data_IF_262132204116
#
_entry.id   IF_262132204116
#
_cell.length_a   1.000
_cell.length_b   1.000
_cell.length_c   1.000
_cell.angle_alpha   90.00
_cell.angle_beta   90.00
_cell.angle_gamma   90.00
#
_symmetry.space_group_name_H-M   'P 1'
#
loop_
_entity.id
_entity.type
_entity.pdbx_description
1 polymer ?
#
# COMPACT_ATOMS: atom_id res chain seq x y z
N UNK A 1 24.85 25.27 18.82
CA UNK A 1 24.40 25.88 17.65
C UNK A 1 23.64 27.30 17.27
N UNK A 2 24.68 28.25 17.00
CA UNK A 2 24.41 29.56 16.16
C UNK A 2 23.80 29.02 15.09
N UNK A 3 22.67 30.13 14.67
CA UNK A 3 21.78 30.05 13.45
C UNK A 3 22.28 31.21 12.72
N UNK A 4 22.70 30.95 11.73
CA UNK A 4 23.34 31.77 10.62
C UNK A 4 22.16 32.43 9.89
N UNK A 5 22.61 34.19 9.63
CA UNK A 5 21.23 34.26 9.30
C UNK A 5 21.50 34.34 7.50
N UNK A 6 20.40 34.43 7.14
CA UNK A 6 20.18 33.99 5.65
C UNK A 6 20.93 34.83 4.50
N UNK A 7 21.09 34.46 3.52
CA UNK A 7 22.27 34.86 2.61
C UNK A 7 21.35 35.78 1.59
N UNK A 8 21.55 37.20 1.79
CA UNK A 8 21.08 38.08 0.93
C UNK A 8 21.35 38.28 -0.25
N UNK A 9 20.61 37.37 -1.28
CA UNK A 9 21.16 37.55 -2.82
C UNK A 9 20.71 39.68 -3.81
N UNK A 10 21.72 39.84 -4.39
CA UNK A 10 21.68 41.56 -5.10
C UNK A 10 20.60 40.32 -6.37
N UNK A 11 19.73 41.10 -6.94
CA UNK A 11 18.70 40.98 -7.85
C UNK A 11 20.24 41.15 -9.57
N UNK A 12 20.53 40.53 -9.85
CA UNK A 12 20.75 40.35 -11.00
C UNK A 12 19.92 41.26 -12.49
N UNK A 13 19.89 42.04 -13.11
CA UNK A 13 19.13 42.53 -14.02
C UNK A 13 20.13 42.18 -15.48
N UNK A 14 19.15 41.68 -16.21
CA UNK A 14 19.69 41.27 -17.28
C UNK A 14 19.16 42.31 -18.39
N UNK A 15 19.82 42.75 -19.63
CA UNK A 15 19.55 43.55 -20.90
C UNK A 15 18.54 42.96 -21.37
N UNK A 16 16.99 43.59 -21.89
CA UNK A 16 15.81 43.07 -22.30
C UNK A 16 16.03 43.11 -23.81
N UNK A 17 15.73 41.98 -24.39
CA UNK A 17 15.99 41.63 -26.12
C UNK A 17 14.84 42.76 -26.19
N UNK A 18 15.25 43.36 -28.21
CA UNK A 18 14.16 44.51 -28.85
C UNK A 18 12.99 43.61 -28.63
N UNK A 19 12.13 43.97 -28.57
CA UNK A 19 10.52 43.49 -28.41
C UNK A 19 10.27 42.97 -27.60
N UNK A 20 11.02 42.95 -26.46
CA UNK A 20 10.81 42.02 -25.13
C UNK A 20 9.59 42.89 -24.08
N UNK A 21 8.25 42.37 -24.19
CA UNK A 21 7.23 42.65 -22.96
C UNK A 21 7.24 41.95 -21.39
N UNK A 22 8.03 41.00 -21.30
CA UNK A 22 7.89 40.20 -20.07
C UNK A 22 9.20 41.04 -18.99
N UNK A 23 8.25 41.25 -17.91
CA UNK A 23 9.26 41.07 -17.21
C UNK A 23 9.85 40.33 -16.00
N UNK A 24 10.85 40.11 -15.89
CA UNK A 24 11.69 39.15 -15.03
C UNK A 24 11.85 39.55 -13.38
N UNK A 25 10.52 38.76 -12.20
CA UNK A 25 10.45 39.18 -11.25
C UNK A 25 10.78 38.09 -10.62
N UNK A 26 12.15 38.25 -10.16
CA UNK A 26 12.99 37.87 -9.20
C UNK A 26 12.28 37.86 -7.89
N UNK A 27 12.53 36.25 -6.87
CA UNK A 27 12.46 36.64 -5.60
C UNK A 27 13.70 36.98 -4.98
N UNK A 28 13.03 38.29 -4.45
CA UNK A 28 14.51 39.17 -3.89
C UNK A 28 14.27 38.80 -2.40
N UNK A 29 13.61 38.77 -1.29
CA UNK A 29 13.11 38.54 -0.27
C UNK A 29 13.89 37.06 0.48
N UNK A 30 15.32 36.95 0.85
CA UNK A 30 15.69 35.56 1.03
C UNK A 30 14.67 35.10 2.21
N UNK A 31 13.58 35.57 3.09
CA UNK A 31 12.90 34.42 4.11
C UNK A 31 11.79 33.59 2.76
N UNK A 32 11.69 34.67 2.21
CA UNK A 32 10.49 34.39 0.89
C UNK A 32 11.41 32.94 0.46
N UNK A 33 12.13 33.14 0.01
CA UNK A 33 13.29 32.41 -1.00
C UNK A 33 13.57 31.23 -0.21
N UNK A 34 13.85 31.15 0.71
CA UNK A 34 13.67 29.93 2.14
C UNK A 34 12.13 29.12 1.90
N UNK A 35 11.84 29.90 2.12
CA UNK A 35 10.51 29.20 2.51
C UNK A 35 9.94 28.54 0.99
N UNK A 36 9.97 28.79 0.16
CA UNK A 36 9.93 28.27 -1.35
C UNK A 36 10.73 27.05 -1.62
N UNK A 37 12.10 27.17 -1.61
CA UNK A 37 13.33 26.82 -2.29
C UNK A 37 13.75 25.59 -1.05
N UNK A 38 13.52 25.99 0.42
CA UNK A 38 13.86 24.91 1.65
C UNK A 38 12.55 24.19 1.88
N UNK A 39 11.47 25.30 2.61
CA UNK A 39 10.32 24.45 3.68
C UNK A 39 9.58 24.56 3.08
N UNK A 40 8.97 24.64 1.42
CA UNK A 40 8.09 23.53 1.16
C UNK A 40 8.64 22.70 0.04
N UNK A 41 9.64 22.24 0.31
CA UNK A 41 10.33 21.20 -0.70
C UNK A 41 10.99 20.41 -0.14
N UNK A 42 11.54 20.61 1.64
CA UNK A 42 11.34 19.65 3.06
C UNK A 42 9.89 19.29 3.05
N UNK A 43 8.60 19.94 2.87
CA UNK A 43 7.24 19.04 3.13
C UNK A 43 7.10 17.62 2.01
N UNK A 44 7.25 18.60 0.85
CA UNK A 44 6.62 17.83 -0.15
C UNK A 44 7.68 16.54 -0.61
N UNK A 45 8.96 17.11 0.04
CA UNK A 45 9.59 15.27 0.33
C UNK A 45 9.18 14.56 1.08
N UNK A 46 9.33 15.35 2.00
CA UNK A 46 8.64 14.56 3.35
C UNK A 46 6.86 13.48 3.03
N UNK A 47 5.80 14.58 2.17
CA UNK A 47 5.16 13.85 2.07
C UNK A 47 5.10 12.68 0.85
N UNK A 48 6.20 13.21 -0.34
CA UNK A 48 6.50 12.02 -0.80
C UNK A 48 7.18 10.95 -0.41
N UNK A 49 7.69 10.91 0.62
CA UNK A 49 8.69 9.99 1.18
C UNK A 49 7.77 8.63 2.14
N UNK A 50 6.42 9.34 2.56
CA UNK A 50 5.39 9.35 3.10
C UNK A 50 4.77 8.35 2.29
N UNK A 51 4.15 8.93 1.47
CA UNK A 51 3.21 8.13 -0.10
C UNK A 51 4.08 7.44 -0.80
N UNK A 52 5.44 7.40 -1.03
CA UNK A 52 5.77 5.99 -1.39
C UNK A 52 5.91 4.93 -0.30
N UNK A 53 6.29 4.92 0.59
CA UNK A 53 6.07 3.91 1.95
C UNK A 53 5.22 3.52 2.13
N UNK A 54 3.77 4.30 2.18
CA UNK A 54 2.61 3.90 3.21
C UNK A 54 1.78 3.72 2.22
N UNK A 55 1.73 4.40 0.69
CA UNK A 55 0.76 4.58 0.09
C UNK A 55 0.69 3.75 -1.71
N UNK A 56 1.76 3.23 -1.57
CA UNK A 56 2.68 2.48 -3.27
C UNK A 56 1.64 1.39 -3.10
N UNK A 57 1.69 0.85 -4.36
CA UNK A 57 0.69 -0.41 -5.26
C UNK A 57 0.76 -1.56 -4.22
N UNK A 58 1.85 -1.45 -3.35
CA UNK A 58 1.82 -2.54 -2.54
C UNK A 58 0.92 -2.58 -1.50
N UNK A 59 0.17 -1.74 -1.13
CA UNK A 59 -0.71 -1.84 -0.02
C UNK A 59 -1.88 -1.91 -0.67
N UNK A 60 -2.30 -1.67 -1.89
CA UNK A 60 -3.91 -2.05 -2.74
C UNK A 60 -3.89 -3.80 -2.96
N UNK A 61 -2.43 -3.72 -3.55
CA UNK A 61 -2.27 -5.84 -3.29
C UNK A 61 -2.44 -6.03 -1.97
N UNK A 62 -1.76 -5.74 -1.46
CA UNK A 62 -1.60 -6.12 0.41
C UNK A 62 -3.61 -5.88 0.91
N UNK A 63 -4.22 -5.45 0.52
CA UNK A 63 -5.52 -4.93 0.68
C UNK A 63 -6.23 -6.33 0.32
N UNK A 64 -6.29 -6.72 -1.15
CA UNK A 64 -6.77 -7.61 -1.80
C UNK A 64 -5.86 -8.85 -1.36
N UNK A 65 -5.06 -9.37 -1.18
CA UNK A 65 -4.00 -10.20 -0.41
C UNK A 65 -4.97 -10.55 0.91
N UNK A 66 -5.03 -9.92 1.48
CA UNK A 66 -5.68 -10.07 2.96
C UNK A 66 -7.09 -10.55 3.39
N UNK A 67 -7.62 -10.87 1.72
CA UNK A 67 -9.24 -11.11 1.73
C UNK A 67 -8.77 -12.69 1.92
N UNK A 68 -7.88 -13.18 1.90
CA UNK A 68 -7.27 -14.69 1.67
C UNK A 68 -6.98 -14.89 2.89
N UNK A 69 -7.36 -14.31 3.97
CA UNK A 69 -7.55 -14.28 5.76
C UNK A 69 -8.62 -15.41 6.40
N UNK A 70 -8.05 -16.06 6.79
CA UNK A 70 -9.48 -17.17 7.41
C UNK A 70 -10.07 -16.64 8.10
N UNK A 71 -9.75 -14.93 8.51
CA UNK A 71 -11.60 -14.38 9.25
C UNK A 71 -12.28 -14.34 7.88
N UNK A 72 -11.82 -13.18 6.81
CA UNK A 72 -12.63 -12.82 5.68
C UNK A 72 -13.68 -14.04 4.76
N UNK A 73 -12.46 -14.93 4.76
CA UNK A 73 -13.06 -16.78 4.12
C UNK A 73 -14.18 -17.02 4.90
N UNK A 74 -14.41 -17.00 6.20
CA UNK A 74 -15.25 -17.65 7.40
C UNK A 74 -16.56 -16.19 7.11
N UNK A 75 -16.30 -15.22 6.83
CA UNK A 75 -17.19 -14.24 6.68
C UNK A 75 -17.77 -14.07 5.76
N UNK A 76 -17.51 -14.34 4.54
CA UNK A 76 -17.82 -14.73 3.19
C UNK A 76 -18.74 -15.50 3.13
N UNK A 77 -18.68 -16.98 3.79
CA UNK A 77 -19.30 -17.92 4.04
C UNK A 77 -20.66 -17.91 5.01
N UNK A 78 -20.95 -17.08 6.02
CA UNK A 78 -21.65 -17.01 7.43
C UNK A 78 -22.62 -15.99 6.78
N UNK A 79 -22.04 -15.29 6.00
CA UNK A 79 -23.25 -13.56 5.79
C UNK A 79 -23.45 -13.62 4.32
N UNK A 80 -23.82 -14.28 3.41
CA UNK A 80 -24.07 -14.03 1.56
C UNK A 80 -23.27 -12.65 1.42
N UNK A 81 -22.54 -11.78 2.42
CA UNK A 81 -22.12 -10.83 1.99
C UNK A 81 -21.13 -10.44 1.11
N UNK A 82 -21.78 -9.85 0.24
CA UNK A 82 -21.19 -9.70 -1.35
C UNK A 82 -19.37 -9.22 -0.72
N UNK A 83 -18.60 -9.20 -1.90
CA UNK A 83 -16.84 -9.06 -2.22
C UNK A 83 -17.21 -7.62 -1.97
N UNK A 84 -16.51 -6.88 -1.39
CA UNK A 84 -16.56 -5.37 -2.22
C UNK A 84 -16.41 -5.22 -3.11
N UNK A 85 -16.38 -4.12 -4.02
CA UNK A 85 -16.60 -4.18 -5.22
C UNK A 85 -15.52 -4.07 -6.16
N UNK A 86 -14.61 -3.78 -5.46
CA UNK A 86 -13.59 -3.65 -5.71
C UNK A 86 -12.28 -4.28 -5.34
N UNK A 87 -12.80 -5.46 -4.67
CA UNK A 87 -12.25 -7.26 -4.17
C UNK A 87 -11.21 -7.40 -5.45
N UNK A 88 -10.16 -7.61 -5.12
CA UNK A 88 -8.35 -7.95 -6.23
C UNK A 88 -8.84 -7.24 -7.67
N UNK A 89 -9.19 -6.08 -7.60
CA UNK A 89 -8.98 -5.03 -8.40
C UNK A 89 -7.37 -4.78 -8.80
N UNK A 90 -6.40 -4.57 -7.87
CA UNK A 90 -4.89 -4.61 -7.65
C UNK A 90 -4.58 -5.63 -7.29
N UNK A 91 -4.61 -7.09 -7.68
CA UNK A 91 -4.68 -8.14 -7.80
C UNK A 91 -4.04 -8.79 -8.91
N UNK A 92 -5.85 -8.21 -9.81
CA UNK A 92 -5.98 -8.81 -11.35
C UNK A 92 -5.51 -7.68 -12.05
N UNK A 93 -5.08 -6.70 -11.45
CA UNK A 93 -3.96 -5.74 -12.50
C UNK A 93 -2.93 -6.43 -12.87
N UNK A 94 -1.92 -6.54 -11.51
CA UNK A 94 -0.42 -7.32 -11.25
C UNK A 94 -0.43 -8.36 -12.16
N UNK A 95 -1.58 -9.65 -11.55
CA UNK A 95 -1.77 -10.78 -12.63
C UNK A 95 -2.66 -10.97 -13.35
N UNK A 96 -2.71 -9.98 -14.16
CA UNK A 96 -3.84 -9.80 -15.58
C UNK A 96 -3.46 -10.73 -16.58
N UNK A 97 -2.08 -11.41 -16.62
CA UNK A 97 -1.26 -12.21 -17.48
C UNK A 97 -2.64 -13.17 -17.04
N UNK A 98 -2.50 -14.09 -15.43
CA UNK A 98 -2.50 -15.11 -15.06
C UNK A 98 -4.23 -15.32 -14.71
N UNK A 99 -4.69 -14.21 -14.39
CA UNK A 99 -5.84 -14.32 -13.49
C UNK A 99 -6.97 -12.93 -13.38
N UNK A 100 -7.78 -13.83 -14.60
CA UNK A 100 -9.24 -12.61 -14.61
C UNK A 100 -10.43 -12.66 -13.27
N UNK A 101 -10.86 -11.37 -13.16
CA UNK A 101 -11.31 -10.77 -12.39
C UNK A 101 -12.47 -11.76 -11.74
N UNK A 102 -13.63 -11.89 -12.84
CA UNK A 102 -14.76 -12.59 -12.39
C UNK A 102 -14.57 -13.90 -12.28
N UNK A 103 -13.46 -14.48 -13.04
CA UNK A 103 -13.33 -15.77 -12.57
C UNK A 103 -12.90 -16.04 -10.75
N UNK A 104 -11.82 -15.08 -10.61
CA UNK A 104 -11.12 -15.15 -9.47
C UNK A 104 -12.04 -15.18 -7.92
N UNK A 105 -13.24 -14.02 -8.43
CA UNK A 105 -14.32 -13.76 -7.53
C UNK A 105 -15.02 -14.99 -7.40
N UNK A 106 -15.71 -15.68 -8.19
CA UNK A 106 -16.10 -16.93 -8.88
C UNK A 106 -15.59 -18.15 -7.72
N UNK A 107 -14.37 -18.22 -7.98
CA UNK A 107 -13.23 -19.31 -7.25
C UNK A 107 -13.13 -19.10 -5.90
N UNK A 108 -13.03 -18.02 -5.65
CA UNK A 108 -12.79 -17.33 -4.00
C UNK A 108 -14.27 -17.82 -3.53
N UNK A 109 -15.17 -17.32 -3.68
CA UNK A 109 -16.36 -17.56 -3.24
C UNK A 109 -16.47 -19.39 -3.13
N UNK A 110 -16.51 -20.30 -3.84
CA UNK A 110 -16.76 -21.23 -3.89
C UNK A 110 -15.73 -21.97 -3.28
N UNK A 111 -14.31 -21.79 -2.93
CA UNK A 111 -13.65 -22.14 -1.94
C UNK A 111 -14.15 -21.40 -0.45
N UNK A 112 -14.14 -20.52 0.03
CA UNK A 112 -14.90 -20.13 0.95
C UNK A 112 -16.05 -21.06 1.89
N UNK A 113 -16.75 -21.15 0.80
CA UNK A 113 -17.56 -22.34 1.19
C UNK A 113 -17.00 -23.53 1.47
N UNK A 114 -16.00 -23.98 1.36
CA UNK A 114 -15.42 -25.31 1.78
C UNK A 114 -14.33 -25.22 2.50
N UNK A 115 -13.80 -23.89 2.60
CA UNK A 115 -12.63 -23.66 3.33
C UNK A 115 -12.29 -23.93 5.29
N UNK A 116 -13.59 -24.25 5.66
CA UNK A 116 -13.51 -24.94 6.86
C UNK A 116 -13.37 -26.18 7.00
N UNK A 117 -13.94 -27.40 5.75
CA UNK A 117 -13.46 -28.41 5.26
C UNK A 117 -12.58 -28.79 5.17
N UNK A 118 -11.66 -28.13 4.55
CA UNK A 118 -10.16 -28.10 4.00
C UNK A 118 -9.55 -27.58 5.68
N UNK A 119 -9.63 -26.74 6.24
CA UNK A 119 -9.07 -26.65 7.19
C UNK A 119 -8.97 -27.68 8.58
N UNK A 120 -10.40 -28.30 8.61
CA UNK A 120 -10.50 -29.97 9.31
C UNK A 120 -9.39 -30.81 9.14
N UNK A 121 -9.30 -30.85 7.43
CA UNK A 121 -8.69 -31.96 6.87
C UNK A 121 -6.93 -31.62 7.09
N UNK A 122 -6.59 -30.15 7.24
CA UNK A 122 -5.33 -29.78 7.12
C UNK A 122 -4.64 -30.17 8.47
N UNK A 123 -6.00 -29.89 9.82
CA UNK A 123 -5.85 -30.46 10.81
C UNK A 123 -4.83 -31.77 11.11
N UNK A 124 -3.45 -31.81 11.61
CA UNK A 124 -2.53 -33.06 11.31
C UNK A 124 -3.56 -33.66 12.37
N UNK A 125 -3.93 -34.82 12.74
CA UNK A 125 -4.01 -35.39 14.00
C UNK A 125 -3.29 -35.45 15.23
N UNK A 126 -3.43 -35.03 16.18
CA UNK A 126 -2.56 -35.05 17.81
C UNK A 126 -1.54 -36.57 18.07
N UNK A 127 -1.78 -37.13 17.38
CA UNK A 127 -0.59 -38.31 17.71
C UNK A 127 -1.46 -39.23 16.21
N UNK A 128 0.05 -39.81 15.55
CA UNK A 128 0.10 -40.10 14.39
C UNK A 128 -0.23 -42.14 14.61
N UNK A 129 -0.09 -41.90 16.22
CA UNK A 129 0.20 -43.39 16.38
C UNK A 129 -1.17 -43.71 17.52
N UNK A 130 -1.92 -44.64 17.40
CA UNK A 130 -2.36 -44.77 19.00
C UNK A 130 -1.47 -45.22 20.02
N UNK A 131 -1.49 -44.24 21.06
CA UNK A 131 -0.71 -44.88 22.47
C UNK A 131 -1.50 -45.78 22.60
N UNK A 132 -1.04 -47.27 22.23
CA UNK A 132 -1.26 -48.47 22.68
C UNK A 132 -0.46 -48.67 24.24
N UNK A 133 -0.38 -48.01 24.82
CA UNK A 133 0.55 -48.44 26.45
C UNK A 133 -0.03 -49.67 26.71
N UNK A 134 1.09 -50.65 25.82
CA UNK A 134 0.49 -51.88 26.85
C UNK A 134 0.43 -51.83 28.09
N UNK A 135 -0.67 -51.92 28.74
CA UNK A 135 -0.28 -52.44 30.33
C UNK A 135 0.53 -53.97 30.23
N UNK A 136 1.84 -53.78 30.81
CA UNK A 136 2.17 -54.81 31.21
C UNK A 136 1.91 -55.22 32.22
N UNK A 137 1.25 -55.89 32.90
CA UNK A 137 0.63 -56.60 34.33
C UNK A 137 1.65 -57.43 34.82
N UNK A 138 2.26 -56.81 35.98
CA UNK A 138 2.58 -57.55 36.43
C UNK A 138 1.58 -58.62 38.03
#
# INVERSE_FOLDING_TARGET
MEFSPLPIHRSRKKKRLPSEQIEDNPITDPKYEFKIKTYFVCLDTIITAINDRFTSKSQNLLKDISLFSTKRLNEVKCTNSALPKDAFNSFCEIYSKFVQLDELKKEYVQFANYFSEFSNIMNLPKNIHNNYSEKVCD
#
